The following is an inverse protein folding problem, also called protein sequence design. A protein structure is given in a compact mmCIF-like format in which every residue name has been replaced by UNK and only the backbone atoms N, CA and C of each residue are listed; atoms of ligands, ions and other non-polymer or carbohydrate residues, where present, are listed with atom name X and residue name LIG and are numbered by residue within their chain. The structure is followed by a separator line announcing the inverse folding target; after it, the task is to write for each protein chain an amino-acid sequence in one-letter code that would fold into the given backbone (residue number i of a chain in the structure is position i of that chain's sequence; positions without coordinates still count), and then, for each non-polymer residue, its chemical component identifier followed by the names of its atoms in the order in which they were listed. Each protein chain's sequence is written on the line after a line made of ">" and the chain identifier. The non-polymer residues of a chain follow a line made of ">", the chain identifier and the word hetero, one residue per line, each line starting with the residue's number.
data_IF_720757307149
#
_entry.id   IF_720757307149
#
_cell.length_a   1.000
_cell.length_b   1.000
_cell.length_c   1.000
_cell.angle_alpha   90.00
_cell.angle_beta   90.00
_cell.angle_gamma   90.00
#
_symmetry.space_group_name_H-M   'P 1'
#
loop_
_entity.id
_entity.type
_entity.pdbx_description
1 polymer ?
#
# COMPACT_ATOMS: atom_id res chain seq x y z
N UNK A 1 -28.91 5.14 21.80
CA UNK A 1 -28.26 6.12 21.99
C UNK A 1 -29.69 7.28 22.16
N UNK A 2 -29.28 8.00 23.25
CA UNK A 2 -30.20 8.85 24.05
C UNK A 2 -30.67 10.13 22.70
N UNK A 3 -32.16 10.54 22.24
CA UNK A 3 -32.67 11.04 21.22
C UNK A 3 -31.87 12.41 21.61
N UNK A 4 -31.84 13.14 22.89
CA UNK A 4 -31.32 14.30 23.49
C UNK A 4 -29.27 14.78 22.70
N UNK A 5 -28.75 13.43 22.67
CA UNK A 5 -27.42 13.17 22.43
C UNK A 5 -27.44 13.47 20.34
N UNK A 6 -28.60 12.74 19.74
CA UNK A 6 -28.61 13.22 18.62
C UNK A 6 -29.21 14.46 18.11
N UNK A 7 -29.96 14.80 18.93
CA UNK A 7 -29.85 16.41 18.81
C UNK A 7 -28.90 17.61 18.70
N UNK A 8 -28.36 17.13 19.86
CA UNK A 8 -26.86 17.75 20.11
C UNK A 8 -25.82 17.58 18.85
N UNK A 9 -25.85 16.53 18.41
CA UNK A 9 -25.00 16.37 16.82
C UNK A 9 -24.76 17.10 16.01
N UNK A 10 -26.44 16.93 16.05
CA UNK A 10 -26.84 17.54 14.58
C UNK A 10 -27.32 18.90 15.01
N UNK A 11 -27.44 19.69 16.09
CA UNK A 11 -27.05 20.88 16.16
C UNK A 11 -26.04 21.73 15.97
N UNK A 12 -25.77 22.53 15.25
CA UNK A 12 -24.64 23.08 15.18
C UNK A 12 -24.37 24.49 15.89
N UNK A 13 -25.15 24.35 17.28
CA UNK A 13 -24.81 25.29 18.07
C UNK A 13 -24.09 24.65 19.27
N UNK A 14 -23.15 25.31 19.96
CA UNK A 14 -22.55 24.96 20.58
C UNK A 14 -21.54 23.72 20.64
N UNK A 15 -20.34 23.75 20.50
CA UNK A 15 -19.54 22.56 20.63
C UNK A 15 -19.76 21.28 21.52
N UNK A 16 -20.02 20.06 20.92
CA UNK A 16 -20.55 18.99 21.85
C UNK A 16 -18.94 18.65 22.49
N UNK A 17 -19.00 18.44 24.56
CA UNK A 17 -18.01 18.25 25.18
C UNK A 17 -17.26 16.78 24.82
N UNK A 18 -16.34 16.71 24.67
CA UNK A 18 -15.64 15.54 24.02
C UNK A 18 -15.80 14.41 24.98
N UNK A 19 -15.41 15.12 26.33
CA UNK A 19 -15.60 14.21 27.43
C UNK A 19 -16.64 13.38 27.68
N UNK A 20 -17.86 13.74 27.00
CA UNK A 20 -18.97 12.93 26.90
C UNK A 20 -19.54 12.17 25.91
N UNK A 21 -18.96 12.94 24.51
CA UNK A 21 -19.27 12.85 23.50
C UNK A 21 -18.40 12.01 22.81
N UNK A 22 -17.44 11.51 22.96
CA UNK A 22 -16.37 10.66 22.45
C UNK A 22 -16.50 9.39 23.16
N UNK A 23 -16.60 8.91 24.54
CA UNK A 23 -16.74 8.13 24.77
C UNK A 23 -18.38 6.58 24.33
N UNK A 24 -19.31 7.90 24.23
CA UNK A 24 -20.51 7.35 23.80
C UNK A 24 -20.64 6.86 21.89
N UNK A 25 -19.33 7.63 21.59
CA UNK A 25 -19.13 7.61 20.24
C UNK A 25 -18.83 6.13 20.06
N UNK A 26 -17.50 5.88 20.65
CA UNK A 26 -16.87 4.63 21.24
C UNK A 26 -17.32 3.60 21.11
N UNK A 27 -18.39 3.69 21.90
CA UNK A 27 -19.03 2.65 22.84
C UNK A 27 -20.07 1.91 21.26
N UNK A 28 -20.58 2.93 21.12
CA UNK A 28 -21.95 2.99 19.55
C UNK A 28 -20.87 2.27 18.18
N UNK A 29 -19.39 2.56 18.49
CA UNK A 29 -18.71 1.80 16.66
C UNK A 29 -18.35 0.93 17.61
N UNK A 30 -17.90 0.66 18.20
CA UNK A 30 -17.97 -0.72 18.72
C UNK A 30 -19.16 -1.62 18.74
N UNK A 31 -20.39 -1.13 19.18
CA UNK A 31 -20.95 -1.87 19.06
C UNK A 31 -21.65 -2.28 18.02
N UNK A 32 -21.67 -1.37 16.64
CA UNK A 32 -21.75 -1.46 15.41
C UNK A 32 -21.11 -2.68 14.97
N UNK A 33 -19.53 -2.00 15.18
CA UNK A 33 -18.75 -3.34 14.69
C UNK A 33 -18.92 -4.72 15.49
N UNK A 34 -18.89 -4.92 16.12
CA UNK A 34 -19.33 -6.16 16.45
C UNK A 34 -20.28 -6.65 16.05
N UNK A 35 -21.42 -5.86 15.99
CA UNK A 35 -22.69 -6.62 15.01
C UNK A 35 -22.89 -6.75 13.84
N UNK A 36 -21.47 -6.28 13.57
CA UNK A 36 -21.11 -6.53 11.67
C UNK A 36 -20.43 -7.73 11.52
N UNK A 37 -19.67 -8.07 12.54
CA UNK A 37 -18.26 -9.05 12.63
C UNK A 37 -19.13 -10.42 12.92
N UNK A 38 -20.22 -10.68 13.79
CA UNK A 38 -21.45 -11.49 14.26
C UNK A 38 -21.90 -12.14 12.92
N UNK A 39 -22.76 -11.03 12.29
CA UNK A 39 -23.35 -11.37 10.99
C UNK A 39 -22.64 -11.70 10.06
N UNK A 40 -21.27 -11.01 10.10
CA UNK A 40 -20.47 -12.18 8.83
C UNK A 40 -20.30 -13.20 9.38
N UNK A 41 -19.69 -13.65 10.52
CA UNK A 41 -19.18 -15.05 10.90
C UNK A 41 -20.64 -16.24 11.23
N UNK A 42 -22.12 -15.51 11.02
CA UNK A 42 -22.69 -16.84 11.40
C UNK A 42 -23.33 -17.22 10.29
N UNK A 43 -24.09 -18.06 10.17
CA UNK A 43 -24.71 -19.31 9.14
C UNK A 43 -26.13 -18.32 7.80
N UNK A 44 -26.07 -17.54 8.44
CA UNK A 44 -27.04 -16.34 7.98
C UNK A 44 -26.28 -15.57 6.72
N UNK A 45 -25.14 -15.06 6.65
CA UNK A 45 -24.14 -14.91 6.13
C UNK A 45 -24.45 -14.33 4.27
N UNK A 46 -25.05 -15.37 3.66
CA UNK A 46 -26.27 -15.48 2.35
C UNK A 46 -27.22 -14.47 2.55
N UNK A 47 -28.02 -15.06 3.08
CA UNK A 47 -29.06 -13.61 3.54
C UNK A 47 -28.79 -12.29 3.74
N UNK A 48 -28.15 -12.33 4.79
CA UNK A 48 -27.14 -10.87 5.43
C UNK A 48 -26.75 -10.26 4.13
N UNK A 49 -25.83 -11.34 2.62
CA UNK A 49 -25.29 -10.37 1.96
C UNK A 49 -26.72 -9.61 1.08
N UNK A 50 -27.88 -10.36 1.17
CA UNK A 50 -29.12 -10.42 0.40
C UNK A 50 -29.64 -9.10 0.71
N UNK A 51 -29.56 -8.54 1.78
CA UNK A 51 -30.53 -7.81 2.81
C UNK A 51 -29.61 -6.71 2.72
N UNK A 52 -28.16 -6.67 2.49
CA UNK A 52 -27.49 -5.47 2.65
C UNK A 52 -27.42 -5.17 1.21
N UNK A 53 -28.06 -5.82 0.06
CA UNK A 53 -27.76 -4.94 -1.00
C UNK A 53 -28.83 -4.24 -0.92
N UNK A 54 -30.08 -4.24 -0.31
CA UNK A 54 -31.12 -3.88 -0.79
C UNK A 54 -32.21 -2.74 0.47
N UNK A 55 -31.14 -3.02 2.01
CA UNK A 55 -31.74 -2.04 3.03
C UNK A 55 -30.58 -1.41 3.67
N UNK A 56 -29.67 -2.57 3.83
CA UNK A 56 -28.73 -2.78 5.37
C UNK A 56 -27.32 -1.46 5.07
N UNK A 57 -27.22 -1.34 3.74
CA UNK A 57 -26.11 -0.56 3.18
C UNK A 57 -26.60 0.85 3.75
N UNK A 58 -27.44 1.23 3.01
CA UNK A 58 -28.23 2.52 2.83
C UNK A 58 -28.44 3.38 4.76
N UNK A 59 -28.96 1.93 5.72
CA UNK A 59 -29.08 2.64 6.74
C UNK A 59 -27.09 2.39 7.69
N UNK A 60 -26.38 1.72 6.86
CA UNK A 60 -25.10 1.65 7.37
C UNK A 60 -24.70 2.96 7.01
N UNK A 61 -24.21 3.83 5.59
CA UNK A 61 -24.05 4.83 5.50
C UNK A 61 -24.74 5.92 6.01
N UNK A 62 -25.80 6.16 6.93
CA UNK A 62 -26.71 7.02 7.50
C UNK A 62 -25.87 7.12 9.02
N UNK A 63 -25.78 5.84 9.23
CA UNK A 63 -25.05 5.11 10.64
C UNK A 63 -23.63 6.09 10.58
N UNK A 64 -22.81 6.07 9.70
CA UNK A 64 -21.64 6.41 9.39
C UNK A 64 -21.41 8.03 9.49
N UNK A 65 -22.17 8.29 8.29
CA UNK A 65 -22.54 9.83 8.59
C UNK A 65 -22.68 10.51 9.70
N UNK A 66 -23.40 10.01 10.59
CA UNK A 66 -24.03 10.96 11.60
C UNK A 66 -22.96 10.43 12.93
N UNK A 67 -21.88 9.29 12.82
CA UNK A 67 -20.55 9.52 13.51
C UNK A 67 -19.62 10.66 13.58
N UNK A 68 -19.43 10.34 11.92
CA UNK A 68 -18.86 11.27 11.49
C UNK A 68 -19.04 12.92 11.56
N UNK A 69 -20.67 13.52 11.37
CA UNK A 69 -20.82 14.50 12.06
C UNK A 69 -20.04 15.07 13.67
N UNK A 70 -20.96 13.85 14.34
CA UNK A 70 -20.41 13.67 15.72
C UNK A 70 -19.36 13.79 16.25
N UNK A 71 -17.79 13.30 15.52
CA UNK A 71 -17.38 12.90 15.65
C UNK A 71 -16.17 14.17 15.66
N UNK A 72 -16.63 14.91 13.82
CA UNK A 72 -16.02 16.51 13.60
C UNK A 72 -16.17 17.36 14.71
N UNK A 73 -17.40 17.65 15.40
CA UNK A 73 -17.89 18.62 16.08
C UNK A 73 -17.36 18.46 17.11
N UNK A 74 -17.03 17.30 17.58
CA UNK A 74 -16.56 16.79 19.08
C UNK A 74 -14.98 17.05 19.30
N UNK A 75 -14.42 17.27 17.79
CA UNK A 75 -12.86 17.00 17.41
C UNK A 75 -12.53 18.21 17.67
N UNK A 76 -13.35 19.33 17.33
CA UNK A 76 -12.70 20.65 16.81
C UNK A 76 -11.73 21.31 17.29
N UNK A 77 -10.77 21.81 16.74
CA UNK A 77 -9.70 22.41 17.95
C UNK A 77 -9.31 21.47 18.53
N UNK A 78 -9.31 20.26 18.51
CA UNK A 78 -8.85 19.16 19.58
C UNK A 78 -8.42 17.81 19.40
N UNK A 79 -8.36 18.10 18.02
CA UNK A 79 -7.96 17.40 17.04
C UNK A 79 -6.74 15.96 17.57
N UNK A 80 -5.54 16.98 18.11
CA UNK A 80 -4.50 16.10 18.38
C UNK A 80 -4.42 15.76 19.70
N UNK A 81 -5.26 16.02 20.56
CA UNK A 81 -5.27 15.24 21.89
C UNK A 81 -6.08 14.42 21.95
N UNK A 82 -6.93 13.50 20.53
CA UNK A 82 -7.93 12.87 20.79
C UNK A 82 -7.82 12.13 19.34
N UNK A 83 -6.52 11.67 19.07
CA UNK A 83 -6.23 11.19 17.49
C UNK A 83 -6.51 9.45 18.04
N UNK A 84 -6.20 9.04 19.12
CA UNK A 84 -6.53 7.62 19.65
C UNK A 84 -7.96 7.26 19.38
N UNK A 85 -8.55 8.62 20.12
CA UNK A 85 -10.26 8.08 19.93
C UNK A 85 -10.87 8.43 18.68
N UNK A 86 -10.75 9.32 18.01
CA UNK A 86 -10.38 9.40 16.55
C UNK A 86 -10.72 8.18 15.84
N UNK A 87 -9.34 7.75 15.42
CA UNK A 87 -8.89 6.61 14.97
C UNK A 87 -9.62 5.52 15.07
N UNK A 88 -10.01 5.51 16.97
CA UNK A 88 -11.07 4.20 17.29
C UNK A 88 -12.29 4.55 15.97
N UNK A 89 -12.98 5.97 16.52
CA UNK A 89 -14.15 5.25 16.00
C UNK A 89 -14.31 5.29 14.49
N UNK A 90 -13.56 5.93 13.39
CA UNK A 90 -13.34 5.78 12.40
C UNK A 90 -12.94 4.67 11.77
N UNK A 91 -11.74 4.11 12.35
CA UNK A 91 -11.74 2.08 12.14
C UNK A 91 -12.91 1.51 12.05
N UNK A 92 -13.32 1.21 13.18
CA UNK A 92 -14.57 0.36 13.09
C UNK A 92 -16.11 0.70 12.69
N UNK A 93 -16.06 1.99 12.24
CA UNK A 93 -17.12 2.37 10.73
C UNK A 93 -16.57 1.94 9.73
N UNK A 94 -15.34 1.38 9.42
CA UNK A 94 -15.26 1.86 8.13
C UNK A 94 -15.32 1.14 7.00
N UNK A 95 -15.74 -0.31 6.96
CA UNK A 95 -16.87 -0.65 7.15
C UNK A 95 -17.95 -0.32 6.54
N UNK A 96 -18.63 0.48 6.89
CA UNK A 96 -19.90 1.16 6.96
C UNK A 96 -19.83 2.62 5.94
N UNK A 97 -18.74 2.79 5.72
CA UNK A 97 -18.28 3.97 4.68
C UNK A 97 -18.82 3.95 3.32
N UNK A 98 -19.16 5.54 3.42
CA UNK A 98 -20.18 6.27 2.44
C UNK A 98 -18.70 6.98 2.00
N UNK A 99 -19.29 7.89 0.46
CA UNK A 99 -18.42 8.61 -0.11
C UNK A 99 -19.26 10.01 0.64
N UNK A 100 -18.89 10.61 1.70
CA UNK A 100 -19.31 11.71 2.24
C UNK A 100 -18.80 13.04 2.14
N UNK A 101 -19.00 14.53 1.96
CA UNK A 101 -17.92 15.58 2.55
C UNK A 101 -17.15 15.36 3.83
N UNK A 102 -18.24 14.77 4.76
CA UNK A 102 -17.54 14.97 6.14
C UNK A 102 -16.84 13.97 6.05
N UNK A 103 -16.55 12.81 5.75
CA UNK A 103 -15.47 11.68 5.91
C UNK A 103 -14.35 12.39 5.17
N UNK A 104 -14.48 12.53 3.78
CA UNK A 104 -13.60 13.17 3.21
C UNK A 104 -12.31 14.85 4.45
N UNK A 105 -13.65 15.20 5.01
CA UNK A 105 -12.54 16.59 5.45
C UNK A 105 -12.20 15.86 7.08
N UNK A 106 -12.49 14.68 7.59
CA UNK A 106 -12.37 14.01 8.87
C UNK A 106 -11.08 13.41 8.53
N UNK A 107 -11.01 13.10 7.42
CA UNK A 107 -9.61 11.90 7.04
C UNK A 107 -8.50 13.28 6.60
N UNK A 108 -9.11 14.48 5.48
CA UNK A 108 -8.48 14.86 5.55
C UNK A 108 -7.55 16.17 6.92
N UNK A 109 -8.40 15.55 7.81
CA UNK A 109 -7.66 16.78 8.56
C UNK A 109 -6.75 15.65 9.70
N UNK A 110 -6.83 14.57 9.78
CA UNK A 110 -6.29 13.11 10.19
C UNK A 110 -5.07 13.36 9.36
N UNK A 111 -4.88 13.39 8.40
CA UNK A 111 -3.47 13.59 7.60
C UNK A 111 -2.87 14.31 7.35
N UNK A 112 -3.63 15.56 7.33
CA UNK A 112 -2.59 16.86 7.83
C UNK A 112 -2.16 16.75 9.26
N UNK A 113 -2.91 16.33 9.83
CA UNK A 113 -2.50 16.46 11.70
C UNK A 113 -0.92 15.80 11.47
N UNK A 114 -1.08 14.43 10.97
CA UNK A 114 -0.11 13.04 10.98
C UNK A 114 1.39 13.80 10.23
N UNK A 115 1.03 14.59 9.40
CA UNK A 115 2.21 15.38 8.42
C UNK A 115 2.38 16.22 9.21
N UNK A 116 1.51 17.13 9.66
CA UNK A 116 2.24 18.25 10.49
C UNK A 116 3.13 18.20 12.08
N UNK A 117 3.38 16.99 12.50
CA UNK A 117 4.05 16.51 13.84
C UNK A 117 5.36 16.60 13.34
N UNK A 118 6.45 16.81 14.60
CA UNK A 118 7.90 16.18 14.74
C UNK A 118 8.22 15.43 14.19
N UNK A 119 9.16 15.37 12.88
CA UNK A 119 9.73 14.17 12.35
C UNK A 119 10.40 13.46 13.69
N UNK A 120 10.82 11.64 13.33
CA UNK A 120 11.50 11.18 14.28
C UNK A 120 11.76 11.35 15.79
N UNK A 121 10.09 11.91 16.48
CA UNK A 121 9.92 12.63 17.52
C UNK A 121 8.80 11.44 18.51
N UNK A 122 7.94 10.75 17.83
CA UNK A 122 6.99 9.54 18.77
C UNK A 122 6.68 10.44 19.41
N UNK A 123 5.97 11.68 18.75
CA UNK A 123 4.89 12.67 19.37
C UNK A 123 3.53 11.95 19.82
N UNK A 124 3.31 12.36 20.69
CA UNK A 124 1.85 11.40 21.56
C UNK A 124 0.61 10.78 20.40
N UNK A 125 0.81 11.89 19.37
CA UNK A 125 -0.54 11.49 18.65
C UNK A 125 -0.19 10.75 17.69
N UNK A 126 1.17 10.70 17.34
CA UNK A 126 1.27 9.74 16.24
C UNK A 126 1.68 8.46 17.16
N UNK A 127 1.93 8.29 18.39
CA UNK A 127 1.81 6.98 19.04
C UNK A 127 0.62 6.43 19.38
N UNK A 128 -0.01 7.38 19.06
CA UNK A 128 -1.56 7.13 19.55
C UNK A 128 -2.25 6.75 18.20
N UNK A 129 -1.89 7.10 16.93
CA UNK A 129 -2.05 6.54 15.97
C UNK A 129 -1.04 5.27 15.46
N UNK A 130 -0.04 5.02 15.88
CA UNK A 130 0.20 3.55 15.81
C UNK A 130 -0.45 2.35 16.93
N UNK A 131 -0.66 2.92 17.80
CA UNK A 131 -1.54 2.23 18.87
C UNK A 131 -3.17 1.37 18.22
N UNK A 132 -3.44 2.38 17.32
CA UNK A 132 -4.58 2.07 16.74
C UNK A 132 -4.46 0.97 15.32
N UNK A 133 -3.40 0.49 15.49
CA UNK A 133 -2.76 -0.87 15.02
C UNK A 133 -3.73 -1.94 15.06
N UNK A 134 -4.71 -2.63 14.24
CA UNK A 134 -5.51 -3.60 14.70
C UNK A 134 -4.83 -4.63 15.06
N UNK A 135 -4.49 -5.88 16.05
CA UNK A 135 -4.26 -6.86 16.73
C UNK A 135 -4.45 -8.01 15.22
N UNK A 136 -3.84 -8.55 14.36
CA UNK A 136 -3.49 -9.68 13.83
C UNK A 136 -3.40 -10.93 14.58
N UNK A 137 -4.27 -11.38 15.08
CA UNK A 137 -3.96 -12.44 15.76
C UNK A 137 -4.39 -14.01 15.11
N UNK A 138 -3.95 -15.45 14.97
CA UNK A 138 -4.32 -16.08 14.46
C UNK A 138 -4.43 -16.20 13.12
N UNK A 139 -5.02 -17.22 12.24
CA UNK A 139 -5.07 -16.86 10.32
C UNK A 139 -6.80 -16.41 10.30
N UNK A 140 -7.57 -16.22 11.03
CA UNK A 140 -9.01 -15.42 10.76
C UNK A 140 -9.25 -14.58 9.95
N UNK A 141 -7.87 -13.57 11.07
CA UNK A 141 -7.89 -12.23 9.81
C UNK A 141 -7.68 -11.90 8.41
N UNK A 142 -7.14 -12.93 7.60
CA UNK A 142 -6.45 -12.67 6.28
C UNK A 142 -8.29 -12.88 5.47
N UNK A 143 -9.27 -13.13 6.02
CA UNK A 143 -10.46 -13.45 4.88
C UNK A 143 -11.96 -12.33 5.85
N UNK A 144 -10.98 -11.38 7.18
CA UNK A 144 -12.10 -11.18 7.24
C UNK A 144 -12.14 -9.64 7.11
N UNK A 145 -13.36 -9.67 5.88
CA UNK A 145 -13.96 -7.76 5.37
C UNK A 145 -13.84 -7.31 6.19
N UNK A 146 -14.57 -7.10 7.46
CA UNK A 146 -14.58 -6.19 8.19
C UNK A 146 -13.52 -5.18 9.13
N UNK A 147 -12.42 -6.40 9.39
CA UNK A 147 -11.48 -5.89 9.94
C UNK A 147 -10.55 -5.67 8.18
N UNK A 148 -10.53 -6.14 7.25
CA UNK A 148 -9.82 -5.74 6.17
C UNK A 148 -10.00 -4.03 6.09
N UNK A 149 -11.05 -3.34 6.02
CA UNK A 149 -11.74 -2.12 6.14
C UNK A 149 -10.71 -1.27 6.87
N UNK A 150 -10.75 -1.93 8.22
CA UNK A 150 -9.74 -1.41 9.36
C UNK A 150 -8.27 -0.96 8.87
N UNK A 151 -7.83 -2.29 8.62
CA UNK A 151 -6.41 -2.15 8.26
C UNK A 151 -6.36 -1.65 6.62
N UNK A 152 -7.46 -1.05 5.75
CA UNK A 152 -7.69 -0.89 4.72
C UNK A 152 -6.77 1.16 5.15
N UNK A 153 -7.67 1.34 6.41
CA UNK A 153 -8.03 3.13 6.63
C UNK A 153 -6.53 3.29 7.08
N UNK A 154 -6.08 2.36 7.85
CA UNK A 154 -4.83 2.79 8.66
C UNK A 154 -3.69 2.70 7.67
N UNK A 155 -3.47 1.69 7.04
CA UNK A 155 -2.49 1.68 5.73
C UNK A 155 -2.54 2.92 5.00
N UNK A 156 -3.73 3.41 4.37
CA UNK A 156 -3.74 4.75 3.65
C UNK A 156 -3.19 5.92 4.49
N UNK A 157 -3.43 5.40 6.02
CA UNK A 157 -2.95 7.06 6.77
C UNK A 157 -1.66 6.87 7.14
N UNK A 158 -1.03 5.75 6.87
CA UNK A 158 0.51 4.91 7.75
C UNK A 158 1.45 6.30 6.83
N UNK A 159 1.35 6.64 5.48
CA UNK A 159 2.27 7.55 4.92
C UNK A 159 2.45 8.63 5.13
N UNK A 160 1.58 9.37 6.10
CA UNK A 160 1.40 10.69 6.61
C UNK A 160 2.30 10.71 8.09
N UNK A 161 2.55 9.19 8.74
CA UNK A 161 3.22 9.14 10.09
C UNK A 161 4.36 8.71 9.83
N UNK A 162 4.75 8.02 8.58
CA UNK A 162 5.95 7.28 8.82
C UNK A 162 6.88 8.43 9.16
N UNK A 163 7.25 9.30 8.71
CA UNK A 163 7.92 10.39 8.95
C UNK A 163 8.50 10.44 10.69
N UNK A 164 7.32 10.48 11.33
CA UNK A 164 6.86 10.56 12.87
C UNK A 164 7.63 9.72 13.57
N UNK A 165 7.76 8.65 13.32
CA UNK A 165 8.52 7.34 14.35
C UNK A 165 10.04 7.57 13.88
N UNK A 166 10.42 6.98 15.06
CA UNK A 166 11.82 6.62 15.26
C UNK A 166 12.14 5.32 14.58
N UNK A 167 13.47 5.13 13.65
CA UNK A 167 13.55 4.14 13.49
C UNK A 167 12.97 2.57 14.43
N UNK A 168 13.18 2.11 15.47
CA UNK A 168 13.19 1.27 16.15
C UNK A 168 11.08 0.78 15.81
N UNK A 169 10.39 1.75 16.00
CA UNK A 169 9.38 2.46 16.00
C UNK A 169 9.09 1.38 14.64
N UNK A 170 9.61 1.71 13.40
CA UNK A 170 9.14 1.52 12.46
C UNK A 170 9.63 -0.24 12.12
N UNK A 171 11.11 -0.55 12.60
CA UNK A 171 11.08 -2.10 12.35
C UNK A 171 10.33 -2.73 13.00
N UNK A 172 9.82 -2.53 14.71
CA UNK A 172 9.73 -3.23 15.39
C UNK A 172 7.85 -3.93 15.52
N UNK A 173 7.13 -2.36 14.78
CA UNK A 173 5.48 -2.26 14.97
C UNK A 173 5.14 -1.70 13.97
N UNK A 174 5.88 -1.11 12.40
CA UNK A 174 5.60 -0.69 11.48
C UNK A 174 5.71 -1.80 10.45
N UNK A 175 6.43 -2.62 10.16
CA UNK A 175 7.31 -3.33 9.48
C UNK A 175 6.45 -4.60 9.38
N UNK A 176 6.49 -5.19 10.79
CA UNK A 176 5.30 -6.93 10.77
C UNK A 176 4.10 -6.54 10.41
N UNK A 177 3.77 -5.12 11.00
CA UNK A 177 2.30 -5.18 10.73
C UNK A 177 2.12 -5.00 9.14
N UNK A 178 2.19 -4.27 8.74
CA UNK A 178 2.36 -4.17 7.48
C UNK A 178 2.61 -5.15 6.13
N UNK A 179 3.98 -5.90 6.93
CA UNK A 179 4.29 -7.71 6.03
C UNK A 179 2.98 -8.43 5.79
N UNK A 180 2.35 -8.42 7.61
CA UNK A 180 1.50 -8.97 7.63
C UNK A 180 0.20 -8.86 6.78
N UNK A 181 -0.23 -7.46 6.84
CA UNK A 181 -1.42 -7.34 5.63
C UNK A 181 -1.27 -7.49 3.74
N UNK A 182 0.02 -8.04 3.67
CA UNK A 182 -0.12 -8.53 2.49
C UNK A 182 0.19 -10.00 2.10
N UNK A 183 -0.33 -10.60 3.08
CA UNK A 183 -1.14 -12.35 3.28
C UNK A 183 -2.30 -11.97 3.34
N UNK A 184 -3.33 -11.03 3.09
CA UNK A 184 -4.97 -10.71 3.74
C UNK A 184 -5.46 -11.26 2.45
N UNK A 185 -6.97 -11.55 1.92
CA UNK A 185 -7.26 -12.26 0.92
C UNK A 185 -7.50 -10.95 -0.16
N UNK A 186 -8.25 -10.30 0.39
CA UNK A 186 -8.72 -8.41 -0.06
C UNK A 186 -8.24 -7.80 -0.65
N UNK A 187 -8.25 -7.67 -1.75
CA UNK A 187 -6.65 -7.34 -3.42
C UNK A 187 -6.41 -5.57 -2.72
N UNK A 188 -7.54 -4.89 -2.14
CA UNK A 188 -7.20 -3.47 -1.89
C UNK A 188 -6.61 -3.41 -0.28
N UNK A 189 -6.59 -4.85 0.23
CA UNK A 189 -5.41 -4.40 1.53
C UNK A 189 -4.34 -4.40 1.26
N UNK A 190 -3.75 -5.39 0.50
CA UNK A 190 -2.88 -5.62 0.11
C UNK A 190 -2.26 -4.71 -1.16
N UNK A 191 -3.44 -4.01 -1.89
CA UNK A 191 -2.52 -3.13 -2.63
C UNK A 191 -2.18 -1.79 -1.66
N UNK A 192 -3.09 -1.34 -0.67
CA UNK A 192 -2.35 -0.49 0.74
C UNK A 192 -1.19 -1.06 1.43
N UNK A 193 -0.95 -1.98 1.69
CA UNK A 193 0.05 -2.39 2.20
C UNK A 193 1.77 -2.45 1.71
N UNK A 194 1.18 -2.98 0.06
CA UNK A 194 2.78 -2.11 -0.81
C UNK A 194 2.74 -0.86 -0.89
N UNK A 195 1.72 -0.14 -0.90
CA UNK A 195 1.98 1.49 -1.11
C UNK A 195 2.21 2.10 0.32
N UNK A 196 1.59 1.28 1.31
CA UNK A 196 2.53 1.56 2.89
C UNK A 196 4.50 1.24 2.69
N UNK A 197 4.28 -0.28 2.26
CA UNK A 197 6.10 -0.22 2.07
C UNK A 197 6.77 0.85 0.64
N UNK A 198 6.34 1.70 0.19
CA UNK A 198 6.32 2.74 -0.64
C UNK A 198 6.81 4.07 -0.03
N UNK A 199 5.96 3.98 1.03
CA UNK A 199 5.96 4.70 1.74
C UNK A 199 7.36 4.88 2.85
N UNK A 200 7.16 3.83 3.43
CA UNK A 200 8.68 3.68 4.15
C UNK A 200 9.87 3.90 3.84
N UNK A 201 9.80 3.63 2.42
CA UNK A 201 11.75 3.22 1.74
C UNK A 201 11.73 4.72 1.48
N UNK A 202 10.95 5.51 0.81
CA UNK A 202 10.50 7.36 1.12
C UNK A 202 10.85 7.80 1.73
N UNK A 203 9.89 7.85 2.96
CA UNK A 203 10.51 8.30 4.42
C UNK A 203 11.78 8.17 4.71
N UNK A 204 12.29 7.01 4.65
CA UNK A 204 13.58 6.69 5.77
C UNK A 204 14.57 5.86 4.93
N UNK A 205 15.07 6.40 3.96
CA UNK A 205 15.63 5.88 3.03
C UNK A 205 17.15 5.00 3.35
N UNK A 206 17.22 5.62 4.24
CA UNK A 206 18.52 5.13 5.46
C UNK A 206 17.94 3.53 5.61
N UNK A 207 17.01 2.88 5.44
CA UNK A 207 16.58 1.78 5.98
C UNK A 207 16.46 0.67 4.94
N UNK A 208 16.52 1.36 3.39
CA UNK A 208 16.02 1.28 2.06
C UNK A 208 17.26 -0.22 1.68
N UNK A 209 18.21 -0.13 2.48
CA UNK A 209 19.44 -1.09 2.34
C UNK A 209 18.95 -2.69 3.04
N UNK A 210 18.18 -2.31 4.52
CA UNK A 210 18.06 -3.76 5.55
C UNK A 210 16.49 -4.26 4.84
N UNK A 211 15.48 -3.75 5.00
CA UNK A 211 14.07 -3.60 4.67
C UNK A 211 13.73 -3.81 2.93
N UNK A 212 14.95 -3.06 1.65
CA UNK A 212 14.25 -3.90 0.41
C UNK A 212 14.14 -5.21 -0.03
N UNK A 213 15.26 -5.75 0.26
CA UNK A 213 15.52 -7.23 -0.10
C UNK A 213 14.67 -8.02 0.27
N UNK A 214 14.07 -8.08 1.22
CA UNK A 214 13.12 -8.95 1.95
C UNK A 214 11.86 -8.99 1.05
N UNK A 215 11.24 -7.11 1.19
CA UNK A 215 10.41 -6.72 0.53
C UNK A 215 10.07 -7.16 -0.71
N UNK A 216 11.16 -6.89 -1.89
CA UNK A 216 11.29 -7.35 -3.11
C UNK A 216 10.94 -8.99 -3.37
N UNK A 217 11.40 -9.81 -2.63
CA UNK A 217 12.00 -11.39 -2.55
C UNK A 217 10.65 -12.05 -2.74
N UNK A 218 9.73 -10.83 -1.34
CA UNK A 218 8.15 -11.47 -1.68
C UNK A 218 7.57 -11.44 -2.24
N UNK A 219 7.65 -9.98 -2.59
CA UNK A 219 6.78 -9.30 -3.63
C UNK A 219 6.83 -10.17 -5.56
N UNK A 220 8.19 -10.65 -5.62
CA UNK A 220 8.50 -11.38 -7.15
C UNK A 220 7.90 -12.86 -6.64
N UNK A 221 8.28 -13.38 -5.06
CA UNK A 221 7.53 -14.71 -5.09
C UNK A 221 6.07 -15.12 -5.41
N UNK A 222 5.26 -13.71 -5.24
CA UNK A 222 4.16 -13.63 -5.20
C UNK A 222 3.44 -13.48 -6.36
N UNK A 223 4.11 -12.83 -7.13
CA UNK A 223 3.51 -11.91 -8.54
C UNK A 223 3.58 -13.40 -9.36
N UNK A 224 2.49 -13.46 -10.38
CA UNK A 224 0.96 -12.42 -10.66
C UNK A 224 0.24 -12.20 -9.79
N UNK A 225 0.27 -13.34 -8.62
CA UNK A 225 -0.73 -13.61 -7.99
C UNK A 225 -2.05 -12.63 -7.25
N UNK A 226 -0.77 -12.35 -6.00
CA UNK A 226 -1.37 -11.30 -5.33
C UNK A 226 -0.50 -9.88 -5.07
N UNK A 227 0.75 -10.12 -5.88
CA UNK A 227 1.32 -8.64 -5.67
C UNK A 227 1.22 -7.76 -6.76
N UNK A 228 0.44 -6.56 -6.70
CA UNK A 228 0.06 -5.51 -7.04
C UNK A 228 1.43 -4.57 -7.78
N UNK A 229 1.17 -4.64 -9.36
CA UNK A 229 2.39 -4.18 -10.35
C UNK A 229 2.78 -2.76 -9.68
N UNK A 230 1.68 -2.23 -9.55
CA UNK A 230 2.01 -0.36 -9.58
C UNK A 230 3.12 0.02 -8.34
N UNK A 231 2.66 -0.49 -7.00
CA UNK A 231 3.03 -0.36 -6.06
C UNK A 231 4.58 -0.54 -6.16
N UNK A 232 4.84 -2.23 -6.76
CA UNK A 232 5.93 -2.94 -7.17
C UNK A 232 7.21 -1.89 -7.64
N UNK A 233 6.47 -1.45 -8.88
CA UNK A 233 7.12 -0.64 -10.12
C UNK A 233 7.83 0.29 -9.35
N UNK A 234 6.87 1.49 -8.50
CA UNK A 234 7.10 3.20 -7.46
C UNK A 234 7.80 2.32 -6.74
N UNK A 235 8.35 1.19 -5.55
CA UNK A 235 9.51 0.90 -4.71
C UNK A 235 10.61 0.38 -5.48
N UNK A 236 10.95 -0.06 -6.69
CA UNK A 236 12.15 -0.47 -7.50
C UNK A 236 12.29 1.13 -7.76
N UNK A 237 11.41 1.81 -8.46
CA UNK A 237 12.26 2.88 -9.12
C UNK A 237 12.37 4.13 -8.09
N UNK A 238 12.00 4.14 -6.78
CA UNK A 238 12.35 4.98 -5.86
C UNK A 238 13.92 4.48 -5.36
N UNK A 239 13.81 2.81 -4.73
CA UNK A 239 15.36 2.94 -4.62
C UNK A 239 16.59 2.72 -5.53
N UNK A 240 16.28 2.28 -7.27
CA UNK A 240 17.24 2.47 -8.30
C UNK A 240 17.73 3.71 -8.30
N UNK A 241 16.48 5.06 -7.80
CA UNK A 241 17.05 5.82 -8.62
C UNK A 241 17.56 7.47 -7.45
N UNK A 242 17.10 6.86 -6.54
CA UNK A 242 17.43 7.77 -5.29
C UNK A 242 17.81 6.58 -4.13
N UNK A 243 18.53 5.60 -4.74
CA UNK A 243 19.58 5.38 -3.91
C UNK A 243 20.82 5.78 -3.46
N UNK A 244 21.65 5.36 -2.15
CA UNK A 244 22.80 5.92 -1.62
C UNK A 244 23.89 5.89 -2.50
N UNK A 245 24.99 6.50 -3.04
CA UNK A 245 25.94 6.64 -3.65
C UNK A 245 26.74 5.08 -2.90
N UNK A 246 26.96 4.01 -4.05
CA UNK A 246 27.44 3.15 -3.61
C UNK A 246 26.74 1.65 -3.15
N UNK A 247 25.69 2.41 -3.29
CA UNK A 247 24.45 0.99 -2.68
C UNK A 247 24.77 -0.29 -3.86
N UNK A 248 24.31 -1.48 -3.47
CA UNK A 248 23.84 -2.61 -4.24
C UNK A 248 23.10 -2.90 -4.72
N UNK A 249 22.00 -2.31 -4.23
CA UNK A 249 20.56 -2.46 -4.55
C UNK A 249 19.76 -2.33 -5.61
N UNK A 250 20.54 -1.72 -6.80
CA UNK A 250 20.25 -1.35 -7.96
C UNK A 250 20.66 -3.40 -8.89
N UNK A 251 21.74 -3.21 -8.35
CA UNK A 251 21.97 -4.61 -8.97
C UNK A 251 21.48 -5.98 -8.21
N UNK A 252 21.43 -6.01 -7.07
CA UNK A 252 20.17 -6.92 -6.39
C UNK A 252 19.25 -6.81 -7.45
N UNK A 253 18.47 -5.95 -7.12
CA UNK A 253 17.31 -5.56 -7.95
C UNK A 253 16.84 -5.71 -9.08
N UNK A 254 18.10 -5.92 -9.98
CA UNK A 254 18.14 -6.38 -11.33
C UNK A 254 18.37 -7.97 -11.84
N UNK A 255 19.13 -8.57 -10.61
CA UNK A 255 19.44 -10.28 -10.32
C UNK A 255 18.02 -10.49 -10.23
N UNK A 256 17.36 -10.16 -8.93
CA UNK A 256 16.28 -11.12 -8.92
C UNK A 256 15.29 -10.56 -9.76
N UNK A 257 14.90 -9.30 -10.33
CA UNK A 257 13.84 -9.45 -11.40
C UNK A 257 14.25 -10.42 -12.44
N UNK A 258 15.81 -10.32 -13.21
CA UNK A 258 16.29 -11.06 -14.28
C UNK A 258 16.08 -12.80 -14.19
N UNK A 259 16.05 -13.00 -13.05
CA UNK A 259 15.70 -14.49 -12.23
C UNK A 259 14.65 -14.86 -12.23
N UNK A 260 13.41 -14.03 -11.81
CA UNK A 260 12.10 -14.09 -11.68
C UNK A 260 11.45 -14.12 -13.54
N UNK A 261 12.13 -13.03 -13.84
CA UNK A 261 11.61 -12.99 -15.79
C UNK A 261 12.22 -14.20 -16.71
N UNK A 262 13.58 -14.82 -16.33
CA UNK A 262 13.78 -16.07 -16.78
C UNK A 262 12.80 -17.50 -16.30
N UNK A 263 12.10 -17.11 -14.92
CA UNK A 263 11.79 -18.28 -14.31
C UNK A 263 10.17 -18.25 -14.89
N UNK A 264 9.79 -17.36 -15.07
CA UNK A 264 8.23 -17.02 -15.80
C UNK A 264 8.32 -17.99 -17.34
N UNK A 265 9.28 -16.74 -18.42
CA UNK A 265 8.75 -16.95 -19.56
C UNK A 265 9.45 -19.19 -19.86
N UNK A 266 10.30 -19.55 -18.66
CA UNK A 266 10.59 -20.64 -18.94
C UNK A 266 9.20 -21.76 -18.31
N UNK A 267 8.20 -20.81 -18.41
CA UNK A 267 6.97 -21.88 -17.03
C UNK A 267 6.19 -21.81 -18.68
N UNK A 268 5.17 -22.79 -18.74
CA UNK A 268 4.21 -23.20 -19.55
C UNK A 268 3.61 -22.19 -20.01
N UNK A 269 2.99 -21.60 -20.98
CA UNK A 269 2.14 -20.50 -21.02
C UNK A 269 0.93 -20.96 -20.86
N UNK A 270 0.41 -20.40 -19.88
CA UNK A 270 -1.03 -19.83 -18.99
C UNK A 270 -1.75 -19.09 -20.28
N UNK A 271 -2.84 -20.27 -20.25
CA UNK A 271 -4.01 -20.04 -21.67
C UNK A 271 -5.06 -18.73 -20.90
N UNK A 272 -4.42 -17.61 -21.27
CA UNK A 272 -5.52 -16.55 -21.29
C UNK A 272 -5.35 -15.07 -21.11
N UNK A 273 -4.43 -14.52 -21.33
CA UNK A 273 -4.34 -12.98 -21.61
C UNK A 273 -3.73 -13.14 -22.81
N UNK A 274 -4.03 -11.75 -23.46
CA UNK A 274 -2.98 -11.27 -24.55
C UNK A 274 -1.39 -10.62 -24.54
N UNK A 275 -1.46 -10.32 -23.24
CA UNK A 275 -0.50 -9.90 -22.27
C UNK A 275 0.05 -11.27 -21.20
N UNK A 276 1.16 -11.67 -21.24
CA UNK A 276 1.27 -12.89 -20.16
C UNK A 276 2.08 -11.70 -18.88
N UNK A 277 1.73 -12.61 -17.69
CA UNK A 277 2.15 -11.49 -16.63
C UNK A 277 3.67 -11.38 -16.64
N UNK A 278 4.55 -12.02 -17.20
CA UNK A 278 5.85 -11.61 -17.49
C UNK A 278 6.17 -10.48 -17.82
N UNK A 279 5.17 -9.90 -19.01
CA UNK A 279 5.85 -8.89 -19.46
C UNK A 279 6.13 -7.09 -18.99
N UNK A 280 4.98 -6.79 -17.89
CA UNK A 280 5.46 -6.05 -17.03
C UNK A 280 6.38 -5.78 -16.40
N UNK A 281 6.92 -7.08 -15.69
CA UNK A 281 8.21 -7.50 -15.18
C UNK A 281 9.43 -7.26 -15.71
N UNK A 282 9.26 -7.85 -17.43
CA UNK A 282 10.47 -7.31 -18.43
C UNK A 282 10.84 -6.17 -18.43
N UNK A 283 9.41 -5.22 -18.83
CA UNK A 283 9.54 -3.74 -18.77
C UNK A 283 10.22 -3.03 -17.00
N UNK A 284 9.76 -3.38 -16.41
CA UNK A 284 10.46 -3.19 -15.20
C UNK A 284 12.14 -3.40 -15.12
N UNK A 285 12.14 -5.06 -15.17
CA UNK A 285 14.20 -5.15 -15.62
C UNK A 285 14.35 -3.96 -16.63
N UNK A 286 14.03 -4.40 -17.63
CA UNK A 286 14.97 -3.34 -18.99
C UNK A 286 14.77 -1.79 -19.00
N UNK A 287 13.71 -1.46 -17.70
CA UNK A 287 13.64 -0.08 -17.65
C UNK A 287 15.10 0.78 -16.59
N UNK A 288 15.40 -1.05 -15.64
CA UNK A 288 16.60 0.03 -14.62
C UNK A 288 17.71 0.55 -16.04
N UNK A 289 18.45 -0.06 -16.76
CA UNK A 289 19.05 1.22 -17.94
C UNK A 289 19.19 2.12 -17.80
N UNK A 290 17.61 2.72 -17.76
CA UNK A 290 17.66 4.31 -17.93
C UNK A 290 17.21 4.53 -16.49
N UNK A 291 17.30 4.60 -15.46
CA UNK A 291 17.30 5.01 -13.85
C UNK A 291 18.19 4.86 -13.34
N UNK A 292 18.84 3.86 -13.47
CA UNK A 292 20.35 3.97 -12.42
C UNK A 292 21.35 5.22 -12.29
N UNK A 293 22.57 5.02 -12.13
CA UNK A 293 23.42 6.36 -11.91
C UNK A 293 24.32 5.80 -12.19
N UNK A 294 24.73 6.89 -13.86
CA UNK A 294 25.70 6.39 -14.82
C UNK A 294 27.04 5.61 -14.75
N UNK A 295 27.56 5.59 -13.82
CA UNK A 295 28.67 4.00 -13.68
C UNK A 295 27.69 2.98 -13.21
N UNK A 296 26.84 2.52 -12.47
CA UNK A 296 25.87 1.34 -12.96
C UNK A 296 25.73 0.54 -14.31
N UNK A 297 25.65 1.52 -15.39
CA UNK A 297 25.03 1.10 -16.76
C UNK A 297 25.72 -0.08 -17.17
N UNK A 298 27.18 -0.14 -17.10
CA UNK A 298 27.95 -1.26 -17.89
C UNK A 298 27.46 -2.41 -17.20
N UNK A 299 27.70 -3.01 -16.12
CA UNK A 299 27.00 -4.07 -15.04
C UNK A 299 25.25 -4.09 -15.37
N UNK A 300 24.83 -3.08 -15.21
CA UNK A 300 23.12 -3.55 -15.58
C UNK A 300 23.36 -4.23 -16.78
N UNK A 301 23.85 -3.31 -17.61
CA UNK A 301 23.75 -3.84 -19.20
C UNK A 301 24.22 -5.45 -19.61
N UNK A 302 25.37 -6.09 -18.46
CA UNK A 302 25.65 -7.44 -18.73
C UNK A 302 24.77 -8.42 -18.04
N UNK A 303 23.88 -7.77 -16.85
CA UNK A 303 22.44 -8.24 -16.30
C UNK A 303 21.52 -8.52 -17.77
N UNK A 304 21.47 -7.43 -18.22
CA UNK A 304 20.21 -6.98 -19.28
C UNK A 304 19.95 -8.30 -20.48
N UNK A 305 21.71 -8.51 -20.81
CA UNK A 305 22.18 -8.76 -22.14
C UNK A 305 21.78 -10.46 -21.67
N UNK A 306 22.58 -11.08 -20.61
CA UNK A 306 22.22 -12.25 -19.69
C UNK A 306 20.60 -12.97 -19.94
N UNK A 307 20.15 -11.53 -19.44
CA UNK A 307 18.71 -11.85 -19.31
C UNK A 307 17.86 -12.36 -20.74
N UNK A 308 18.12 -11.59 -21.46
CA UNK A 308 18.26 -11.61 -23.13
C UNK A 308 18.06 -12.85 -23.65
N UNK A 309 19.84 -13.25 -23.80
CA UNK A 309 20.25 -14.20 -24.39
C UNK A 309 20.60 -16.02 -23.77
N UNK A 310 19.38 -15.71 -22.37
CA UNK A 310 19.82 -17.10 -21.54
C UNK A 310 18.72 -17.94 -21.69
N UNK A 311 17.78 -18.04 -22.66
CA UNK A 311 16.81 -18.95 -23.24
C UNK A 311 17.44 -19.59 -24.70
N UNK A 312 17.36 -20.58 -24.58
CA UNK A 312 17.65 -21.45 -26.27
C UNK A 312 16.63 -21.38 -26.99
N UNK A 313 15.25 -20.52 -26.85
CA UNK A 313 14.30 -20.19 -27.57
C UNK A 313 14.32 -19.36 -28.31
N UNK A 314 14.68 -19.49 -29.61
CA UNK A 314 15.07 -18.18 -30.69
C UNK A 314 13.65 -16.94 -30.42
N UNK A 315 12.31 -17.65 -30.37
CA UNK A 315 11.35 -16.66 -30.35
C UNK A 315 11.34 -15.77 -29.02
N UNK A 316 11.67 -16.70 -27.74
CA UNK A 316 12.11 -15.67 -26.56
C UNK A 316 12.99 -14.67 -26.48
N UNK A 317 14.08 -15.07 -27.07
CA UNK A 317 15.01 -14.25 -27.05
C UNK A 317 14.59 -13.13 -28.10
N UNK A 318 14.26 -13.02 -28.92
CA UNK A 318 13.47 -12.13 -29.88
C UNK A 318 12.34 -11.01 -29.31
N UNK A 319 11.52 -11.70 -28.57
CA UNK A 319 10.92 -11.33 -27.60
C UNK A 319 11.39 -10.56 -26.63
N UNK A 320 12.33 -10.66 -25.75
CA UNK A 320 13.04 -9.73 -24.62
C UNK A 320 13.45 -9.28 -25.42
N UNK A 321 14.13 -9.05 -26.93
CA UNK A 321 15.05 -8.39 -27.26
C UNK A 321 13.97 -7.17 -27.77
N UNK A 322 12.71 -7.24 -27.93
CA UNK A 322 12.08 -5.94 -28.48
C UNK A 322 11.49 -5.06 -27.61
N UNK A 323 11.24 -5.75 -26.37
CA UNK A 323 11.34 -5.30 -24.91
C UNK A 323 12.16 -4.13 -24.10
N UNK A 324 12.95 -4.64 -24.88
CA UNK A 324 14.12 -4.16 -24.26
C UNK A 324 14.83 -2.79 -25.46
N UNK A 325 14.83 -2.92 -26.63
CA UNK A 325 14.80 -1.79 -27.62
C UNK A 325 13.92 -1.04 -27.49
N UNK A 326 12.32 -1.16 -27.15
CA UNK A 326 11.10 -0.60 -26.72
C UNK A 326 11.77 0.70 -25.77
N UNK A 327 12.21 -0.43 -24.58
CA UNK A 327 12.69 0.51 -23.47
C UNK A 327 13.65 1.56 -23.92
N UNK A 328 14.49 1.43 -24.31
CA UNK A 328 15.89 2.25 -24.64
C UNK A 328 15.53 3.18 -25.68
N UNK A 329 14.39 2.74 -27.01
CA UNK A 329 14.33 3.93 -27.71
C UNK A 329 13.10 4.90 -26.70
N UNK A 330 12.52 4.91 -25.77
CA UNK A 330 11.81 5.70 -25.21
C UNK A 330 12.35 6.00 -23.90
N UNK A 331 13.79 6.23 -23.64
CA UNK A 331 14.72 6.78 -22.87
C UNK A 331 14.42 8.24 -22.89
N UNK A 332 13.99 9.08 -22.07
CA UNK A 332 14.20 10.48 -22.46
C UNK A 332 15.23 11.05 -21.79
N UNK A 333 16.98 10.45 -21.76
CA UNK A 333 17.50 10.95 -21.55
C UNK A 333 18.55 10.92 -22.61
N UNK A 334 18.87 12.14 -23.52
CA UNK A 334 19.38 12.32 -24.61
C UNK A 334 20.72 12.23 -24.69
N UNK A 335 21.67 12.16 -23.67
CA UNK A 335 23.13 12.04 -23.53
C UNK A 335 23.30 10.58 -23.18
N UNK A 336 22.30 9.34 -22.77
CA UNK A 336 22.64 8.45 -22.53
C UNK A 336 21.98 7.53 -23.57
N UNK A 337 21.03 7.73 -24.35
CA UNK A 337 20.04 7.19 -25.45
C UNK A 337 21.09 6.83 -26.43
N UNK A 338 21.76 7.50 -26.85
CA UNK A 338 22.69 7.06 -28.28
C UNK A 338 23.63 5.61 -28.15
N UNK A 339 24.12 6.11 -26.68
CA UNK A 339 25.21 4.75 -26.40
C UNK A 339 24.28 3.09 -25.90
N UNK A 340 23.09 3.71 -25.60
CA UNK A 340 22.14 2.55 -25.39
C UNK A 340 21.55 2.04 -26.55
N UNK A 341 21.32 2.59 -27.49
CA UNK A 341 20.82 2.26 -28.81
C UNK A 341 21.74 1.25 -29.29
N UNK A 342 23.02 2.16 -29.50
CA UNK A 342 24.30 1.40 -30.48
C UNK A 342 24.50 0.01 -29.76
N UNK A 343 24.72 -0.01 -28.35
CA UNK A 343 24.61 -2.18 -27.46
C UNK A 343 23.15 -2.26 -28.06
N UNK A 344 21.92 -1.90 -27.66
CA UNK A 344 20.90 -2.97 -28.08
C UNK A 344 20.99 -3.28 -29.28
N UNK A 345 21.40 -2.51 -30.87
CA UNK A 345 21.82 -3.03 -31.33
C UNK A 345 22.47 -3.96 -32.15
N UNK A 346 23.71 -3.88 -31.30
CA UNK A 346 25.00 -4.77 -31.81
C UNK A 346 24.68 -5.97 -30.93
N UNK A 347 23.32 -6.46 -29.88
CA UNK A 347 23.05 -7.57 -29.33
C UNK A 347 22.07 -8.12 -30.43
N UNK A 348 21.92 -7.54 -31.45
CA UNK A 348 20.90 -8.15 -32.06
C UNK A 348 21.76 -9.11 -33.38
N UNK A 349 23.26 -9.22 -33.48
CA UNK A 349 23.59 -10.07 -34.19
C UNK A 349 23.47 -11.49 -33.23
N UNK A 350 23.26 -11.21 -31.85
CA UNK A 350 23.54 -12.65 -31.01
C UNK A 350 22.39 -13.62 -30.91
N UNK A 351 21.22 -12.82 -31.34
CA UNK A 351 19.66 -13.79 -31.25
C UNK A 351 19.63 -14.87 -32.26
#
# INVERSE_FOLDING_TARGET
>A
MNAHFIAEAVSRDDGLDPRQSLPMLMEFSRNVYDTAQELAASECAGWTDTLDNSVVRAARANIYDFALITLKNALRGRLEAHVGDAMFVLSHLEFARSTSLEYAQVLGALATLLNSLPSSSDAPAAMAFLASLPELAGDAWRGDKILGARMHLILRLLPFALSKFTTPRIIVDVCPYVRRCCDHEAKHVVKAAHVAYVGIFHARPELNGQLFPDYLRMSLERYPASTPLEPLVAAVGLVTKFGEAGSELALFVARELSEKVKNMDAAPPTMSSEDPPVEPLRRLLFQLVTLVDFPLIPVIQDILEDAVLDSSDPFTRARRHETLAYTVMRCPDYARKPMMVDWVMQMNSKL
#
